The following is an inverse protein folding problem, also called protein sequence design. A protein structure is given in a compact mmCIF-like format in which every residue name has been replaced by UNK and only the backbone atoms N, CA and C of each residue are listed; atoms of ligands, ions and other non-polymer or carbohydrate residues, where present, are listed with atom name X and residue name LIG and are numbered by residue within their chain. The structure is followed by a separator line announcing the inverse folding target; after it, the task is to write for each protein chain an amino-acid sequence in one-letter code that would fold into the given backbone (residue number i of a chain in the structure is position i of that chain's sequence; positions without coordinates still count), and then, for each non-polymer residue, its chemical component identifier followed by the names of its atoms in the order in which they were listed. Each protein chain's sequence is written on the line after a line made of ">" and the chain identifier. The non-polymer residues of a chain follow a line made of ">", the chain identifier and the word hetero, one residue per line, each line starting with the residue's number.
data_IF_211770126122
#
_entry.id   IF_211770126122
#
_cell.length_a   1.000
_cell.length_b   1.000
_cell.length_c   1.000
_cell.angle_alpha   90.00
_cell.angle_beta   90.00
_cell.angle_gamma   90.00
#
_symmetry.space_group_name_H-M   'P 1'
#
loop_
_entity.id
_entity.type
_entity.pdbx_description
1 polymer ?
#
# COMPACT_ATOMS: atom_id res chain seq x y z
N UNK A 1 14.85 24.02 9.69
CA UNK A 1 14.81 22.71 9.99
C UNK A 1 13.88 21.67 10.15
N UNK A 2 13.67 20.76 9.55
CA UNK A 2 12.18 20.22 9.90
C UNK A 2 12.41 18.91 10.80
N UNK A 3 12.21 19.02 12.36
CA UNK A 3 12.34 17.85 13.14
C UNK A 3 11.76 16.69 12.38
N UNK A 4 12.36 16.17 11.97
CA UNK A 4 11.97 14.55 11.67
C UNK A 4 11.42 14.09 13.18
N UNK A 5 9.97 14.15 13.45
CA UNK A 5 9.63 13.18 14.34
C UNK A 5 9.96 11.51 14.35
N UNK A 6 11.34 10.76 15.13
CA UNK A 6 11.48 9.61 15.29
C UNK A 6 10.10 8.91 14.89
N UNK A 7 10.00 7.95 13.85
CA UNK A 7 9.19 7.01 13.49
C UNK A 7 8.74 6.03 15.14
N UNK A 8 7.68 5.65 15.23
CA UNK A 8 7.77 4.75 16.82
C UNK A 8 8.48 3.15 16.31
N UNK A 9 9.23 2.95 17.30
CA UNK A 9 9.58 2.06 17.09
C UNK A 9 8.95 0.78 17.83
N UNK A 10 8.09 0.86 18.61
CA UNK A 10 7.26 -0.48 18.92
C UNK A 10 5.60 0.09 18.22
N UNK A 11 5.13 -0.77 17.76
CA UNK A 11 3.85 -0.49 17.59
C UNK A 11 2.41 -1.60 17.46
N UNK A 12 1.56 -1.30 18.24
CA UNK A 12 0.42 -2.34 18.63
C UNK A 12 -0.75 -1.98 17.76
N UNK A 13 -0.99 -2.63 16.23
CA UNK A 13 -1.78 -2.63 15.36
C UNK A 13 -3.33 -3.86 16.04
N UNK A 14 -4.38 -3.12 16.54
CA UNK A 14 -5.44 -3.53 16.57
C UNK A 14 -6.54 -3.98 16.45
N UNK A 15 -7.98 -4.64 17.04
CA UNK A 15 -9.01 -4.39 16.24
C UNK A 15 -9.34 -4.67 15.18
N UNK A 16 -8.60 -5.52 14.15
CA UNK A 16 -8.69 -6.31 12.52
C UNK A 16 -8.54 -6.98 12.57
N UNK A 17 -8.24 -7.91 11.28
CA UNK A 17 -7.96 -9.03 10.95
C UNK A 17 -6.65 -9.13 10.74
N UNK A 18 -5.62 -10.54 11.14
CA UNK A 18 -4.39 -10.57 10.86
C UNK A 18 -4.27 -11.50 9.53
N UNK A 19 -4.30 -11.64 8.93
CA UNK A 19 -3.57 -13.10 7.84
C UNK A 19 -2.06 -13.55 8.38
N UNK A 20 -2.43 -14.59 9.47
CA UNK A 20 -1.10 -14.84 9.76
C UNK A 20 -1.50 -16.80 9.80
N UNK A 21 -0.25 -17.38 8.80
CA UNK A 21 -0.50 -18.94 8.97
C UNK A 21 0.13 -19.47 11.05
N UNK A 22 0.55 -19.12 11.39
CA UNK A 22 1.15 -19.00 13.01
C UNK A 22 -0.24 -18.72 13.69
N UNK A 23 -0.90 -17.87 13.09
CA UNK A 23 -2.17 -17.79 14.44
C UNK A 23 -3.76 -17.18 13.60
N UNK A 24 -4.29 -18.15 12.90
CA UNK A 24 -5.25 -17.55 11.72
C UNK A 24 -6.65 -17.26 12.47
N UNK A 25 -6.61 -16.84 13.49
CA UNK A 25 -7.78 -16.11 14.21
C UNK A 25 -7.32 -14.72 14.93
N UNK A 26 -5.94 -14.50 14.28
CA UNK A 26 -4.90 -12.71 14.96
C UNK A 26 -6.08 -11.71 14.81
N UNK A 27 -6.13 -10.94 15.85
CA UNK A 27 -7.19 -9.79 15.38
C UNK A 27 -6.55 -8.47 15.71
N UNK A 28 -4.91 -8.48 16.34
CA UNK A 28 -4.10 -7.57 16.69
C UNK A 28 -2.28 -8.35 16.39
N UNK A 29 -1.44 -7.40 16.18
CA UNK A 29 -0.35 -7.64 16.38
C UNK A 29 0.63 -6.28 16.61
N UNK A 30 1.88 -6.80 17.25
CA UNK A 30 2.99 -5.90 18.00
C UNK A 30 3.98 -5.77 16.67
N UNK A 31 4.37 -4.47 16.27
CA UNK A 31 5.78 -4.52 14.98
C UNK A 31 6.77 -3.58 16.36
N UNK A 32 7.95 -4.16 16.12
CA UNK A 32 8.98 -3.57 16.76
C UNK A 32 10.26 -3.35 16.32
N UNK A 33 10.59 -1.87 16.17
CA UNK A 33 11.72 -2.23 14.97
C UNK A 33 11.72 -2.65 13.57
N UNK A 34 10.12 -2.43 13.16
CA UNK A 34 10.00 -3.02 12.03
C UNK A 34 10.09 -4.55 12.03
N UNK A 35 9.85 -5.34 12.38
CA UNK A 35 9.76 -6.59 12.59
C UNK A 35 8.48 -6.94 13.67
N UNK A 36 7.44 -7.87 12.84
CA UNK A 36 6.71 -8.24 13.84
C UNK A 36 6.88 -8.81 15.04
N UNK A 37 6.99 -8.52 16.30
CA UNK A 37 7.21 -9.13 17.58
C UNK A 37 5.99 -10.26 17.68
N UNK A 38 4.85 -9.59 17.94
CA UNK A 38 3.91 -11.05 17.95
C UNK A 38 2.68 -10.45 17.38
N UNK A 39 1.70 -12.22 17.75
CA UNK A 39 -0.14 -11.90 16.82
C UNK A 39 -0.47 -12.74 17.82
N UNK A 40 -1.76 -12.01 17.42
CA UNK A 40 -2.70 -12.84 18.38
C UNK A 40 -4.03 -11.73 18.75
N UNK A 41 -4.24 -12.38 19.78
CA UNK A 41 -6.54 -12.12 19.73
C UNK A 41 -5.91 -10.68 20.40
N UNK A 42 -7.06 -9.99 20.14
CA UNK A 42 -7.41 -8.63 21.11
C UNK A 42 -7.51 -8.59 22.13
N UNK A 43 -7.86 -9.78 23.26
CA UNK A 43 -8.15 -9.56 24.47
C UNK A 43 -6.42 -9.58 24.52
N UNK A 44 -5.64 -10.36 24.65
CA UNK A 44 -4.53 -10.88 24.67
C UNK A 44 -3.54 -8.98 24.23
N UNK A 45 -3.64 -8.66 23.31
CA UNK A 45 -3.30 -7.34 22.77
C UNK A 45 -3.24 -6.21 23.97
N UNK A 46 -4.40 -5.91 24.89
CA UNK A 46 -4.24 -5.03 26.31
C UNK A 46 -3.34 -5.44 27.50
N UNK A 47 -2.36 -6.36 27.19
CA UNK A 47 -1.03 -6.66 27.74
C UNK A 47 0.09 -5.82 27.22
N UNK A 48 -0.22 -5.21 25.84
CA UNK A 48 1.26 -4.23 24.98
C UNK A 48 0.53 -2.86 25.23
N UNK A 49 -0.69 -2.15 25.43
CA UNK A 49 -1.09 -1.38 25.05
C UNK A 49 -0.61 -0.09 26.12
N UNK A 50 -0.31 -0.43 27.53
CA UNK A 50 0.56 0.43 28.09
C UNK A 50 2.19 0.75 27.42
N UNK A 51 2.81 -0.41 26.68
CA UNK A 51 4.38 -0.66 26.72
C UNK A 51 4.44 0.01 25.44
N UNK A 52 3.97 0.59 24.52
CA UNK A 52 4.09 0.55 22.97
C UNK A 52 4.52 2.15 22.96
N UNK A 53 4.91 2.18 21.35
CA UNK A 53 5.03 4.04 21.43
C UNK A 53 3.96 4.27 20.64
N UNK A 54 2.95 4.01 19.91
CA UNK A 54 1.97 3.81 19.38
C UNK A 54 0.83 2.79 18.87
N UNK A 55 -0.34 3.29 19.37
CA UNK A 55 -1.73 2.44 19.21
C UNK A 55 -2.48 2.68 17.97
N UNK A 56 -2.67 1.63 16.85
CA UNK A 56 -3.17 2.03 15.63
C UNK A 56 -4.19 0.72 15.49
N UNK A 57 -5.83 1.80 15.54
CA UNK A 57 -6.64 1.38 15.57
C UNK A 57 -6.91 0.66 13.92
N UNK A 58 -7.29 -0.17 13.31
CA UNK A 58 -7.12 -1.18 12.41
C UNK A 58 -8.84 -0.97 11.77
N UNK A 59 -9.84 -0.36 12.70
CA UNK A 59 -11.09 -0.47 12.54
C UNK A 59 -11.97 -1.72 11.69
N UNK A 60 -11.21 -2.78 12.02
CA UNK A 60 -11.75 -4.13 11.08
C UNK A 60 -11.40 -4.42 9.93
N UNK A 61 -10.37 -3.69 9.26
CA UNK A 61 -9.10 -3.77 8.65
C UNK A 61 -8.63 -4.67 8.51
N UNK A 62 -7.99 -5.65 7.37
CA UNK A 62 -7.22 -6.75 6.83
C UNK A 62 -6.15 -6.45 6.80
N UNK A 63 -4.92 -6.86 7.54
CA UNK A 63 -3.47 -7.01 7.70
C UNK A 63 -3.15 -8.40 7.06
N UNK A 64 -2.11 -7.95 5.69
CA UNK A 64 -1.57 -9.67 5.48
C UNK A 64 -0.02 -9.24 5.05
N UNK A 65 0.93 -9.59 4.43
CA UNK A 65 2.18 -9.89 4.13
C UNK A 65 2.06 -9.26 2.67
N UNK A 66 3.00 -8.40 2.84
CA UNK A 66 2.73 -7.14 1.35
C UNK A 66 3.15 -8.75 0.24
N UNK A 67 2.32 -7.74 -0.93
CA UNK A 67 2.93 -8.62 -1.97
C UNK A 67 4.13 -8.34 -2.86
N UNK A 68 4.36 -9.55 -3.77
CA UNK A 68 5.87 -9.82 -3.79
C UNK A 68 5.57 -10.34 -5.44
N UNK A 69 5.82 -9.38 -6.53
CA UNK A 69 5.54 -9.16 -7.37
C UNK A 69 7.34 -10.07 -8.19
N UNK A 70 7.04 -11.73 -8.44
CA UNK A 70 8.57 -11.99 -9.22
C UNK A 70 8.64 -11.51 -10.69
N UNK A 71 7.55 -11.08 -11.20
CA UNK A 71 7.47 -11.09 -12.55
C UNK A 71 7.58 -9.50 -12.76
N UNK A 72 7.70 -8.59 -12.72
CA UNK A 72 7.35 -6.70 -12.66
C UNK A 72 7.83 -6.43 -13.97
N UNK A 73 7.10 -5.83 -15.12
CA UNK A 73 7.58 -4.75 -16.14
C UNK A 73 7.27 -3.60 -15.47
N UNK A 74 7.84 -3.01 -14.32
CA UNK A 74 7.69 -1.63 -13.64
C UNK A 74 7.90 -0.59 -15.09
N UNK A 75 8.86 -0.46 -15.51
CA UNK A 75 9.48 0.36 -16.97
C UNK A 75 7.89 0.65 -18.09
N UNK A 76 7.86 -1.00 -18.09
CA UNK A 76 7.07 -0.44 -19.41
C UNK A 76 4.97 -0.37 -18.85
N UNK A 77 5.13 -1.00 -17.27
CA UNK A 77 3.86 -0.03 -16.95
C UNK A 77 3.68 1.46 -16.57
N UNK A 78 4.99 1.61 -15.87
CA UNK A 78 5.16 3.29 -15.82
C UNK A 78 4.46 3.86 -17.16
N UNK A 79 5.46 3.16 -18.51
CA UNK A 79 5.02 4.49 -19.89
C UNK A 79 3.54 4.14 -20.11
N UNK A 80 3.02 3.45 -19.66
CA UNK A 80 1.96 2.74 -20.19
C UNK A 80 0.56 3.94 -19.08
N UNK A 81 0.60 4.21 -18.03
CA UNK A 81 0.39 4.67 -17.01
C UNK A 81 0.06 6.18 -17.79
N UNK A 82 1.23 6.54 -18.23
CA UNK A 82 2.00 8.06 -18.59
C UNK A 82 1.50 8.58 -20.24
N UNK A 83 1.67 7.04 -20.59
CA UNK A 83 1.59 7.16 -22.41
C UNK A 83 -0.28 7.72 -22.75
N UNK A 84 -0.76 7.68 -23.79
CA UNK A 84 -1.85 7.86 -24.80
C UNK A 84 -2.52 6.48 -24.60
N UNK A 85 -3.29 5.93 -23.98
CA UNK A 85 -4.24 4.63 -24.32
C UNK A 85 -5.29 5.31 -25.92
N UNK A 86 -4.79 3.90 -26.41
CA UNK A 86 -5.77 3.92 -27.43
C UNK A 86 -6.51 2.70 -27.82
N UNK A 87 -6.55 2.04 -26.91
CA UNK A 87 -6.76 0.87 -26.94
C UNK A 87 -8.78 0.49 -26.94
N UNK A 88 -9.44 1.23 -26.41
CA UNK A 88 -10.91 1.44 -26.45
C UNK A 88 -11.51 2.50 -27.54
N UNK A 89 -10.02 3.21 -28.42
CA UNK A 89 -10.52 3.53 -29.84
C UNK A 89 -12.03 3.50 -30.66
N UNK A 90 -12.95 3.82 -30.85
CA UNK A 90 -14.00 2.67 -31.78
C UNK A 90 -13.70 3.08 -33.54
N UNK A 91 -12.97 4.08 -33.53
CA UNK A 91 -12.62 3.71 -34.98
C UNK A 91 -10.49 5.00 -35.33
N UNK A 92 -9.86 4.55 -36.32
CA UNK A 92 -8.93 5.18 -36.95
C UNK A 92 -8.91 6.68 -36.51
N UNK A 93 -10.53 7.41 -37.01
CA UNK A 93 -10.30 9.32 -36.88
C UNK A 93 -10.49 9.35 -35.38
N UNK A 94 -11.23 8.54 -34.27
CA UNK A 94 -11.65 8.62 -32.92
C UNK A 94 -9.96 8.83 -32.23
N UNK A 95 -9.00 7.71 -32.68
CA UNK A 95 -7.80 7.15 -32.30
C UNK A 95 -6.58 8.54 -32.57
N UNK A 96 -6.97 9.31 -34.05
CA UNK A 96 -6.43 10.14 -34.19
C UNK A 96 -6.39 11.79 -33.46
N UNK A 97 -7.81 11.52 -33.48
CA UNK A 97 -8.20 13.09 -32.49
C UNK A 97 -7.34 12.73 -31.01
N UNK A 98 -7.64 11.60 -30.39
CA UNK A 98 -7.11 11.47 -28.91
C UNK A 98 -5.33 11.74 -29.42
N UNK A 99 -4.51 11.30 -30.29
CA UNK A 99 -3.34 11.35 -30.47
C UNK A 99 -3.17 13.44 -30.75
N UNK A 100 -3.94 13.83 -31.12
CA UNK A 100 -3.78 15.32 -31.53
C UNK A 100 -3.80 16.01 -30.34
N UNK A 101 -4.85 16.03 -29.91
CA UNK A 101 -5.15 16.55 -28.04
C UNK A 101 -4.19 16.87 -27.10
N UNK A 102 -3.25 14.98 -27.07
CA UNK A 102 -2.45 14.61 -26.20
C UNK A 102 -1.27 15.38 -26.64
N UNK A 103 -0.88 15.28 -28.06
CA UNK A 103 0.51 15.94 -28.72
C UNK A 103 -0.17 17.92 -28.43
N UNK A 104 -1.17 18.32 -28.56
CA UNK A 104 -1.55 19.87 -28.22
C UNK A 104 -1.42 19.55 -26.47
N UNK A 105 -1.16 19.17 -25.60
CA UNK A 105 -1.73 19.08 -23.88
C UNK A 105 0.08 19.30 -23.97
N UNK A 106 1.54 18.44 -24.51
CA UNK A 106 2.41 18.07 -24.18
C UNK A 106 3.48 19.16 -25.35
N UNK A 107 3.54 20.81 -25.36
CA UNK A 107 4.12 21.13 -26.38
C UNK A 107 5.34 20.70 -26.32
N UNK A 108 6.19 20.30 -25.33
CA UNK A 108 7.57 20.12 -25.20
C UNK A 108 8.22 19.32 -25.09
N UNK A 109 7.20 17.70 -25.41
CA UNK A 109 8.68 16.40 -25.36
C UNK A 109 8.54 16.22 -27.04
N UNK A 110 9.56 16.53 -27.70
CA UNK A 110 10.14 16.59 -28.98
C UNK A 110 11.13 15.22 -28.78
#
# INVERSE_FOLDING_TARGET
>A
MSERTAEPQTVLLRRGEVHSPADPFATAMVVEAGHVAWVGSEGAADAFADGVDEVVDLDGALVTPAFTDAHVHTTSTGLALTGLDLSDAPSLEAALARVREFAAARPGDR
#
